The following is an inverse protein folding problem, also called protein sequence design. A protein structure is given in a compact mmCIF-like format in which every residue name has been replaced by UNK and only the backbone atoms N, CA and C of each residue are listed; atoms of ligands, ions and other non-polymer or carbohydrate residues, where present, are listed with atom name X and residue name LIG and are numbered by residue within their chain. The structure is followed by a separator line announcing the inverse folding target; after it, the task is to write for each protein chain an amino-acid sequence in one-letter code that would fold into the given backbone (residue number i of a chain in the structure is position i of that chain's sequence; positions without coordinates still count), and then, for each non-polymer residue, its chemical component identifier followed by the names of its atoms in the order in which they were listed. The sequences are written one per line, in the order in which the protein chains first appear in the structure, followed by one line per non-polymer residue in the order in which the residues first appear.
data_IF_468126779139
#
_entry.id   IF_468126779139
#
_cell.length_a   1.000
_cell.length_b   1.000
_cell.length_c   1.000
_cell.angle_alpha   90.00
_cell.angle_beta   90.00
_cell.angle_gamma   90.00
#
_symmetry.space_group_name_H-M   'P 1'
#
loop_
_entity.id
_entity.type
_entity.pdbx_description
1 polymer ?
#
# COMPACT_ATOMS: atom_id res chain seq x y z
N UNK A 1 -14.80 5.38 -12.86
CA UNK A 1 -14.05 5.27 -11.86
C UNK A 1 -13.41 6.28 -11.36
N UNK A 2 -12.99 6.40 -10.19
CA UNK A 2 -11.81 7.10 -9.51
C UNK A 2 -10.95 5.65 -8.63
N UNK A 3 -10.16 5.41 -8.83
CA UNK A 3 -8.99 5.50 -7.61
C UNK A 3 -9.41 6.79 -6.64
N UNK A 4 -9.82 6.77 -5.71
CA UNK A 4 -10.11 7.93 -4.74
C UNK A 4 -8.91 8.98 -4.62
N UNK A 5 -9.00 9.96 -4.99
CA UNK A 5 -8.35 11.27 -5.29
C UNK A 5 -8.22 11.35 -3.30
N UNK A 6 -7.22 11.31 -2.95
CA UNK A 6 -6.98 11.30 -1.16
C UNK A 6 -6.75 10.50 -0.65
N UNK A 7 -7.00 9.25 -1.11
CA UNK A 7 -6.71 8.46 -0.31
C UNK A 7 -5.44 8.34 0.08
N UNK A 8 -4.69 8.12 1.31
CA UNK A 8 -3.06 7.27 1.87
C UNK A 8 -3.24 6.10 1.62
N UNK A 9 -3.89 5.47 1.29
CA UNK A 9 -4.13 3.97 0.46
C UNK A 9 -3.71 4.17 -0.85
N UNK A 10 -4.04 4.81 -1.71
CA UNK A 10 -3.80 4.45 -2.52
C UNK A 10 -2.24 3.79 -3.19
N UNK A 11 -1.38 5.03 -2.61
CA UNK A 11 -0.22 5.02 -2.41
C UNK A 11 0.52 5.12 -4.03
N UNK A 12 -0.12 5.90 -4.50
CA UNK A 12 0.26 6.80 -6.10
C UNK A 12 0.75 8.49 -5.45
N UNK A 13 1.92 8.86 -5.70
CA UNK A 13 2.37 9.92 -5.20
C UNK A 13 2.27 10.90 -5.85
N UNK A 14 1.82 11.06 -7.17
CA UNK A 14 0.91 11.32 -8.47
C UNK A 14 -0.47 11.89 -8.64
N UNK A 15 -0.88 12.75 -8.66
CA UNK A 15 -2.30 12.74 -8.70
C UNK A 15 -3.09 12.67 -10.27
N UNK A 16 -1.89 13.05 -10.99
CA UNK A 16 -2.00 13.00 -12.56
C UNK A 16 -1.78 11.40 -13.10
N UNK A 17 -0.84 10.63 -12.12
CA UNK A 17 -1.12 9.39 -12.83
C UNK A 17 -2.49 8.53 -12.62
N UNK A 18 -2.70 8.93 -11.30
CA UNK A 18 -4.37 8.40 -11.01
C UNK A 18 -5.38 8.65 -11.97
N UNK A 19 -5.15 10.31 -12.16
CA UNK A 19 -6.46 10.66 -13.74
C UNK A 19 -5.53 10.06 -14.70
N UNK A 20 -4.67 8.99 -15.07
CA UNK A 20 -4.82 8.79 -16.49
C UNK A 20 -4.67 7.79 -16.23
N UNK A 21 -4.53 6.57 -15.30
CA UNK A 21 -4.59 5.42 -14.92
C UNK A 21 -6.41 5.10 -15.25
N UNK A 22 -6.91 6.08 -14.05
CA UNK A 22 -8.94 6.03 -14.02
C UNK A 22 -9.36 6.57 -15.20
N UNK A 23 -8.56 7.51 -16.69
CA UNK A 23 -9.35 7.51 -18.05
C UNK A 23 -8.86 6.63 -18.91
N UNK A 24 -7.70 5.69 -18.51
CA UNK A 24 -7.20 4.35 -19.45
C UNK A 24 -8.45 3.43 -19.03
N UNK A 25 -8.38 2.87 -17.78
CA UNK A 25 -9.62 2.24 -17.63
C UNK A 25 -11.18 2.86 -18.12
N UNK A 26 -11.34 3.42 -17.95
CA UNK A 26 -12.65 4.24 -18.91
C UNK A 26 -12.96 4.27 -19.87
N UNK A 27 -11.67 4.29 -20.63
CA UNK A 27 -11.43 4.15 -21.56
C UNK A 27 -11.63 3.13 -22.79
N UNK A 28 -10.91 1.98 -22.08
CA UNK A 28 -10.91 1.06 -23.04
C UNK A 28 -12.17 -0.43 -21.90
N UNK A 29 -13.35 0.38 -21.57
CA UNK A 29 -14.37 -0.12 -21.07
C UNK A 29 -14.66 -1.34 -20.19
N UNK A 30 -13.33 -1.05 -19.26
CA UNK A 30 -13.01 -1.49 -17.62
C UNK A 30 -14.25 -0.88 -17.09
N UNK A 31 -15.10 -2.45 -16.63
CA UNK A 31 -16.49 -2.00 -15.71
C UNK A 31 -15.59 -2.02 -13.97
N UNK A 32 -16.10 -1.59 -12.97
CA UNK A 32 -15.73 -1.18 -11.92
C UNK A 32 -15.62 -2.49 -10.95
N UNK A 33 -15.90 -3.76 -11.67
CA UNK A 33 -15.91 -4.91 -10.91
C UNK A 33 -14.98 -5.74 -10.52
N UNK A 34 -14.08 -5.47 -11.48
CA UNK A 34 -12.74 -6.00 -11.46
C UNK A 34 -11.58 -5.25 -10.21
N UNK A 35 -11.49 -3.68 -10.37
CA UNK A 35 -11.12 -3.11 -9.40
C UNK A 35 -11.31 -3.51 -7.87
N UNK A 36 -12.93 -3.64 -7.76
CA UNK A 36 -13.48 -3.81 -6.29
C UNK A 36 -13.75 -5.35 -6.38
N UNK A 37 -14.02 -6.28 -6.70
CA UNK A 37 -14.34 -8.18 -6.81
C UNK A 37 -12.20 -7.95 -6.11
N UNK A 38 -11.23 -7.40 -5.90
CA UNK A 38 -9.83 -7.20 -5.97
C UNK A 38 -9.45 -6.66 -5.19
N UNK A 39 -10.38 -5.81 -4.83
CA UNK A 39 -9.49 -4.81 -3.50
C UNK A 39 -9.80 -5.14 -2.16
N UNK A 40 -10.26 -6.21 -1.72
CA UNK A 40 -10.51 -6.90 -0.21
C UNK A 40 -9.32 -7.98 -0.88
N UNK A 41 -8.73 -8.34 -1.89
CA UNK A 41 -7.97 -10.06 -1.84
C UNK A 41 -6.54 -9.87 -1.39
N UNK A 42 -5.99 -10.41 -1.36
CA UNK A 42 -4.15 -10.58 -1.56
C UNK A 42 -3.88 -10.29 -2.72
N UNK A 43 -2.49 -9.48 -2.90
CA UNK A 43 -1.97 -9.97 -4.14
C UNK A 43 -1.52 -10.97 -5.30
N UNK A 44 -1.38 -12.51 -4.20
CA UNK A 44 -1.45 -13.27 -4.83
C UNK A 44 -2.85 -13.79 -5.94
N UNK A 45 -3.92 -13.73 -5.56
CA UNK A 45 -4.93 -13.57 -5.93
C UNK A 45 -5.49 -12.95 -6.97
N UNK A 46 -4.73 -11.36 -7.03
CA UNK A 46 -5.05 -10.73 -7.68
C UNK A 46 -4.27 -11.00 -9.16
N UNK A 47 -2.97 -11.25 -9.00
CA UNK A 47 -2.25 -11.95 -9.94
C UNK A 47 -2.64 -13.14 -10.84
N UNK A 48 -3.06 -14.29 -9.97
CA UNK A 48 -3.78 -14.88 -10.60
C UNK A 48 -4.64 -14.96 -11.39
N UNK A 49 -5.49 -13.76 -10.46
CA UNK A 49 -6.72 -13.20 -11.86
C UNK A 49 -6.28 -12.21 -12.98
N UNK A 50 -5.01 -11.89 -12.99
CA UNK A 50 -4.46 -11.39 -14.21
C UNK A 50 -4.33 -12.80 -15.35
N UNK A 51 -3.28 -13.29 -14.86
CA UNK A 51 -2.84 -14.35 -15.66
C UNK A 51 -4.04 -15.15 -16.62
N UNK A 52 -4.95 -15.67 -15.57
CA UNK A 52 -6.21 -15.93 -16.58
C UNK A 52 -6.97 -14.86 -17.52
N UNK A 53 -6.82 -13.71 -17.27
CA UNK A 53 -7.16 -12.79 -17.93
C UNK A 53 -6.99 -12.68 -19.31
N UNK A 54 -5.05 -12.33 -18.99
CA UNK A 54 -4.27 -12.62 -20.05
C UNK A 54 -4.53 -13.87 -21.02
N UNK A 55 -3.83 -14.45 -20.42
CA UNK A 55 -3.87 -15.81 -21.41
C UNK A 55 -5.06 -16.64 -21.99
N UNK A 56 -6.09 -15.52 -21.60
CA UNK A 56 -7.52 -15.79 -22.18
C UNK A 56 -7.53 -15.02 -23.90
N UNK A 57 -7.44 -15.77 -24.45
CA UNK A 57 -7.47 -15.45 -26.06
C UNK A 57 -8.57 -14.56 -26.78
N UNK A 58 -9.96 -14.79 -25.82
CA UNK A 58 -11.27 -14.22 -26.23
C UNK A 58 -11.49 -13.01 -26.18
N UNK A 59 -10.26 -12.58 -25.10
CA UNK A 59 -10.92 -11.53 -24.21
C UNK A 59 -10.21 -9.72 -25.22
N UNK A 60 -11.19 -9.35 -25.96
CA UNK A 60 -11.08 -8.13 -26.49
C UNK A 60 -9.66 -7.25 -25.53
N UNK A 61 -8.89 -7.14 -26.38
CA UNK A 61 -7.71 -5.84 -26.39
C UNK A 61 -7.33 -5.17 -25.31
N UNK A 62 -8.50 -4.13 -25.36
CA UNK A 62 -9.05 -3.18 -24.48
C UNK A 62 -9.35 -3.08 -22.83
N UNK A 63 -10.27 -4.63 -23.18
CA UNK A 63 -10.45 -5.45 -21.31
C UNK A 63 -9.47 -5.89 -20.82
N UNK A 64 -7.83 -6.37 -21.82
CA UNK A 64 -6.57 -6.49 -21.28
C UNK A 64 -6.11 -5.69 -20.52
N UNK A 65 -6.21 -4.50 -21.60
CA UNK A 65 -5.54 -3.09 -20.85
C UNK A 65 -6.11 -2.30 -19.51
N UNK A 66 -7.51 -2.25 -19.77
CA UNK A 66 -7.84 -1.78 -18.37
C UNK A 66 -7.61 -2.84 -17.12
N UNK A 67 -7.78 -4.21 -17.40
CA UNK A 67 -7.60 -5.21 -16.34
C UNK A 67 -5.79 -4.89 -15.73
N UNK A 68 -5.27 -4.70 -17.01
CA UNK A 68 -3.74 -4.48 -16.46
C UNK A 68 -3.55 -3.43 -15.57
N UNK A 69 -3.94 -2.42 -16.15
CA UNK A 69 -4.24 -0.59 -15.33
C UNK A 69 -4.83 -1.08 -13.98
N UNK A 70 -5.97 -1.80 -13.88
CA UNK A 70 -6.33 -2.20 -12.75
C UNK A 70 -5.76 -2.58 -11.24
N UNK A 71 -4.68 -3.58 -12.27
CA UNK A 71 -3.85 -4.42 -11.10
C UNK A 71 -2.96 -3.51 -10.91
N UNK A 72 -2.04 -3.02 -11.83
CA UNK A 72 -1.24 -1.83 -11.38
C UNK A 72 -1.64 -1.05 -10.22
N UNK A 73 -3.08 -0.44 -10.50
CA UNK A 73 -3.52 0.26 -8.85
C UNK A 73 -3.38 -0.78 -7.64
N UNK A 74 -3.79 -1.77 -7.63
CA UNK A 74 -3.58 -2.38 -6.71
C UNK A 74 -2.52 -3.57 -6.19
N UNK A 75 -1.48 -3.31 -6.77
CA UNK A 75 -0.07 -3.50 -6.79
C UNK A 75 0.18 -2.51 -5.95
N UNK A 76 0.63 -1.39 -6.64
CA UNK A 76 1.17 0.11 -5.89
C UNK A 76 0.13 0.44 -4.77
N UNK A 77 -1.34 -0.06 -4.30
CA UNK A 77 -1.67 0.23 -2.84
C UNK A 77 -1.05 -0.78 -2.34
N UNK A 78 -0.87 -2.19 -2.30
CA UNK A 78 -0.41 -3.14 -1.60
C UNK A 78 0.72 -3.01 -1.16
N UNK A 79 1.77 -2.44 -2.21
CA UNK A 79 3.32 -1.72 -1.69
C UNK A 79 2.98 -0.68 -0.62
N UNK A 80 2.41 0.24 -0.52
CA UNK A 80 2.33 1.73 -0.56
C UNK A 80 1.75 0.99 1.19
N UNK A 81 0.61 0.07 1.14
CA UNK A 81 -0.02 0.03 2.75
C UNK A 81 0.97 -0.79 3.36
N UNK A 82 2.11 -1.77 2.87
CA UNK A 82 2.80 -2.25 3.43
C UNK A 82 4.12 -1.87 4.22
N UNK A 83 4.50 -0.38 3.32
CA UNK A 83 5.80 0.33 3.51
C UNK A 83 4.71 1.03 4.69
N UNK A 84 3.63 1.80 4.75
CA UNK A 84 2.99 2.28 5.65
C UNK A 84 2.46 1.83 7.10
N UNK A 85 2.53 0.46 7.13
CA UNK A 85 2.46 -0.26 8.00
C UNK A 85 3.91 -0.33 8.87
N UNK A 86 4.92 -0.75 7.78
CA UNK A 86 6.17 -1.38 8.37
C UNK A 86 7.05 0.31 9.15
N UNK A 87 6.68 1.48 8.38
CA UNK A 87 7.11 2.81 9.18
C UNK A 87 6.30 2.94 10.65
N UNK A 88 5.05 2.95 10.35
CA UNK A 88 4.50 2.83 11.94
C UNK A 88 4.77 1.63 12.85
N UNK A 89 5.48 0.60 12.75
CA UNK A 89 5.93 -0.41 13.41
C UNK A 89 7.27 -0.28 13.99
N UNK A 90 7.97 0.53 13.22
CA UNK A 90 9.34 1.01 13.18
C UNK A 90 9.58 2.44 14.08
N UNK A 91 8.19 3.25 14.01
CA UNK A 91 8.58 4.41 14.79
C UNK A 91 7.46 4.13 16.25
N UNK A 92 6.84 2.81 16.16
CA UNK A 92 6.12 2.49 17.34
C UNK A 92 7.74 1.97 18.30
N UNK A 93 8.40 0.89 17.45
CA UNK A 93 9.67 0.53 18.36
C UNK A 93 10.35 1.66 19.21
N UNK A 94 10.97 2.11 17.93
CA UNK A 94 11.78 3.76 18.29
C UNK A 94 11.34 4.50 19.78
N UNK A 95 9.89 4.90 19.98
CA UNK A 95 9.63 4.84 21.07
C UNK A 95 9.69 4.31 22.27
N UNK A 96 9.57 2.81 22.17
CA UNK A 96 9.99 1.73 23.11
C UNK A 96 11.35 1.98 23.29
N UNK A 97 11.83 2.28 22.51
CA UNK A 97 13.63 1.93 22.40
C UNK A 97 14.06 3.47 23.74
N UNK A 98 13.72 4.64 22.84
CA UNK A 98 13.58 5.45 23.45
C UNK A 98 12.86 6.06 25.08
N UNK A 99 11.95 5.61 25.46
CA UNK A 99 11.91 5.63 26.60
C UNK A 99 12.44 3.77 27.59
N UNK A 100 12.96 3.00 27.56
CA UNK A 100 14.03 2.15 27.90
C UNK A 100 15.30 2.80 28.43
N UNK A 101 15.61 3.65 26.90
CA UNK A 101 16.71 4.32 27.22
C UNK A 101 17.18 5.61 28.60
N UNK A 102 15.70 6.13 28.60
CA UNK A 102 15.68 7.19 29.36
C UNK A 102 15.17 6.40 30.68
N UNK A 103 14.87 5.42 31.06
CA UNK A 103 14.70 4.75 32.33
C UNK A 103 15.81 4.59 32.70
N UNK A 104 16.40 3.60 31.79
CA UNK A 104 18.03 3.11 32.08
C UNK A 104 19.21 4.38 32.66
N UNK A 105 19.12 5.67 31.58
CA UNK A 105 19.72 6.76 32.06
C UNK A 105 19.26 7.07 33.73
N UNK A 106 18.27 7.43 33.80
CA UNK A 106 17.63 7.89 34.95
C UNK A 106 18.12 6.64 36.72
N UNK A 107 18.14 5.52 36.02
CA UNK A 107 18.29 4.97 37.14
C UNK A 107 20.24 4.72 37.52
N UNK A 108 20.82 5.06 36.22
CA UNK A 108 22.29 5.29 36.58
C UNK A 108 22.70 6.60 36.77
N UNK A 109 22.04 7.37 37.12
CA UNK A 109 21.76 9.17 37.77
C UNK A 109 21.67 8.65 39.16
N UNK A 110 20.56 7.90 39.66
CA UNK A 110 20.33 7.90 40.73
C UNK A 110 21.67 7.00 41.30
N UNK A 111 22.09 6.22 41.02
CA UNK A 111 22.57 5.15 41.07
C UNK A 111 24.54 5.99 41.16
N UNK A 112 24.94 6.66 40.51
CA UNK A 112 25.87 7.68 40.74
C UNK A 112 25.62 8.96 41.56
N UNK A 113 24.54 9.60 42.49
CA UNK A 113 24.07 9.79 43.30
C UNK A 113 24.21 9.40 44.56
N UNK A 114 23.71 8.38 44.67
CA UNK A 114 24.02 7.45 45.63
C UNK A 114 25.10 6.62 46.07
N UNK A 115 25.92 7.50 45.10
CA UNK A 115 27.86 6.68 45.12
C UNK A 115 28.45 7.86 45.84
N UNK A 116 28.12 9.44 45.54
CA UNK A 116 28.35 10.64 46.09
C UNK A 116 27.71 10.97 47.64
N UNK A 117 27.38 10.09 47.76
CA UNK A 117 26.91 10.40 49.36
C UNK A 117 27.45 9.34 50.66
#
# INVERSE_FOLDING_TARGET
MAVELGHSTSGFRHIDVIQFINSEIRSNGGGPDFYLAFFSRSWNEVEDGLHTILTNQQMPRALKRACTWSALALGVRVVAGQQEEQTHRLHWLREQLEEREATCSALVFEMQRMRQE
#
